data_IF_397621890102
#
_entry.id   IF_397621890102
#
_cell.length_a   1.000
_cell.length_b   1.000
_cell.length_c   1.000
_cell.angle_alpha   90.00
_cell.angle_beta   90.00
_cell.angle_gamma   90.00
#
_symmetry.space_group_name_H-M   'P 1'
#
loop_
_entity.id
_entity.type
_entity.pdbx_description
1 polymer ?
#
# COMPACT_ATOMS: atom_id res chain seq x y z
N UNK A 1 16.25 -30.74 -71.17
CA UNK A 1 16.12 -31.60 -69.90
C UNK A 1 16.94 -30.87 -68.85
N UNK A 2 17.04 -29.21 -68.89
CA UNK A 2 17.43 -28.69 -67.30
C UNK A 2 16.61 -27.15 -67.65
N UNK A 3 15.56 -27.68 -67.25
CA UNK A 3 14.67 -26.35 -66.73
C UNK A 3 14.96 -26.22 -65.13
N UNK A 4 15.79 -25.37 -64.78
CA UNK A 4 15.41 -25.39 -63.74
C UNK A 4 14.05 -24.92 -62.91
N UNK A 5 13.46 -25.53 -62.10
CA UNK A 5 11.90 -25.57 -61.48
C UNK A 5 12.04 -24.29 -60.99
N UNK A 6 11.99 -23.02 -61.51
CA UNK A 6 11.92 -21.28 -60.96
C UNK A 6 10.92 -21.42 -59.67
N UNK A 7 9.88 -22.04 -60.16
CA UNK A 7 8.51 -21.81 -59.21
C UNK A 7 8.57 -22.91 -57.94
N UNK A 8 9.08 -23.77 -58.01
CA UNK A 8 9.73 -24.36 -56.82
C UNK A 8 10.47 -23.40 -55.99
N UNK A 9 11.55 -23.05 -56.77
CA UNK A 9 12.24 -22.19 -55.75
C UNK A 9 11.71 -20.71 -55.76
N UNK A 10 10.67 -20.41 -56.16
CA UNK A 10 9.50 -18.99 -55.43
C UNK A 10 8.76 -19.35 -54.66
N UNK A 11 7.98 -20.62 -54.80
CA UNK A 11 7.16 -21.08 -53.33
C UNK A 11 7.66 -21.44 -52.25
N UNK A 12 9.05 -21.58 -52.38
CA UNK A 12 9.94 -21.87 -51.18
C UNK A 12 10.26 -20.70 -50.91
N UNK A 13 11.18 -19.41 -51.30
CA UNK A 13 11.34 -18.31 -50.67
C UNK A 13 10.16 -17.40 -49.90
N UNK A 14 8.80 -17.60 -50.71
CA UNK A 14 7.36 -16.79 -50.10
C UNK A 14 7.10 -17.33 -48.99
N UNK A 15 7.22 -18.90 -48.80
CA UNK A 15 6.76 -19.25 -47.89
C UNK A 15 7.64 -19.26 -46.60
N UNK A 16 9.47 -19.02 -46.73
CA UNK A 16 10.26 -18.23 -45.83
C UNK A 16 9.94 -17.08 -45.54
N UNK A 17 9.62 -16.38 -46.53
CA UNK A 17 9.47 -15.08 -46.35
C UNK A 17 8.19 -14.43 -45.67
N UNK A 18 6.94 -15.38 -45.31
CA UNK A 18 5.82 -14.99 -44.69
C UNK A 18 6.18 -15.92 -43.26
N UNK A 19 7.20 -17.16 -43.00
CA UNK A 19 7.33 -17.55 -42.12
C UNK A 19 7.90 -16.34 -41.48
N UNK A 20 9.18 -15.34 -41.68
CA UNK A 20 9.74 -14.32 -41.61
C UNK A 20 8.96 -13.00 -40.99
N UNK A 21 7.91 -13.09 -41.74
CA UNK A 21 6.96 -11.70 -41.52
C UNK A 21 6.03 -12.60 -40.35
N UNK A 22 5.85 -13.49 -40.50
CA UNK A 22 4.87 -14.22 -38.66
C UNK A 22 5.85 -14.04 -37.89
N UNK A 23 7.04 -14.52 -38.08
CA UNK A 23 7.54 -14.75 -37.04
C UNK A 23 7.95 -13.33 -36.23
N UNK A 24 8.20 -12.23 -37.05
CA UNK A 24 8.43 -10.94 -36.56
C UNK A 24 7.57 -10.30 -35.90
N UNK A 25 6.20 -10.76 -36.39
CA UNK A 25 5.16 -10.17 -35.77
C UNK A 25 4.97 -10.82 -34.71
N UNK A 26 4.71 -12.07 -34.44
CA UNK A 26 4.66 -12.48 -33.43
C UNK A 26 5.81 -12.03 -32.25
N UNK A 27 7.06 -11.79 -32.64
CA UNK A 27 8.17 -11.01 -31.87
C UNK A 27 7.83 -9.40 -31.09
N UNK A 28 6.86 -9.44 -32.21
CA UNK A 28 6.72 -7.87 -31.43
C UNK A 28 5.49 -7.93 -30.69
N UNK A 29 4.71 -8.65 -30.80
CA UNK A 29 3.05 -9.13 -29.93
C UNK A 29 3.91 -9.23 -28.66
N UNK A 30 4.53 -10.08 -28.88
CA UNK A 30 5.67 -10.75 -27.44
C UNK A 30 5.67 -9.63 -26.54
N UNK A 31 6.91 -8.66 -27.19
CA UNK A 31 7.45 -7.18 -26.60
C UNK A 31 6.47 -6.71 -26.30
N UNK A 32 5.40 -6.39 -26.50
CA UNK A 32 4.14 -5.67 -26.20
C UNK A 32 3.60 -6.11 -25.26
N UNK A 33 3.13 -7.65 -25.27
CA UNK A 33 2.79 -8.35 -23.88
C UNK A 33 3.78 -8.02 -22.63
N UNK A 34 5.16 -8.54 -22.40
CA UNK A 34 5.84 -8.08 -21.64
C UNK A 34 5.88 -6.75 -21.28
N UNK A 35 6.23 -5.33 -22.12
CA UNK A 35 6.08 -4.19 -21.67
C UNK A 35 4.42 -3.94 -20.68
N UNK A 36 3.28 -4.12 -20.98
CA UNK A 36 1.88 -4.61 -20.37
C UNK A 36 2.05 -5.08 -19.04
N UNK A 37 2.86 -6.22 -18.85
CA UNK A 37 2.96 -7.14 -17.79
C UNK A 37 4.16 -6.24 -16.91
N UNK A 38 4.49 -5.34 -17.54
CA UNK A 38 5.96 -4.62 -16.18
C UNK A 38 4.82 -3.71 -15.90
N UNK A 39 4.13 -2.65 -16.53
CA UNK A 39 3.26 -1.82 -16.07
C UNK A 39 2.63 -2.65 -14.74
N UNK A 40 1.67 -3.82 -15.73
CA UNK A 40 1.29 -4.24 -14.44
C UNK A 40 1.49 -4.49 -13.37
N UNK A 41 2.61 -5.47 -12.96
CA UNK A 41 4.05 -5.24 -11.76
C UNK A 41 3.64 -4.55 -11.08
N UNK A 42 4.26 -3.12 -11.86
CA UNK A 42 4.71 -1.57 -11.28
C UNK A 42 3.60 -1.09 -10.63
N UNK A 43 2.23 -1.10 -11.53
CA UNK A 43 1.32 -0.23 -10.77
C UNK A 43 0.69 -1.69 -9.32
N UNK A 44 1.05 -2.91 -9.43
CA UNK A 44 0.82 -3.70 -7.97
C UNK A 44 1.79 -3.38 -7.35
N UNK A 45 2.72 -3.01 -7.33
CA UNK A 45 4.01 -2.88 -6.45
C UNK A 45 3.73 -1.56 -5.42
N UNK A 46 3.26 -0.77 -6.73
CA UNK A 46 3.12 0.91 -6.16
C UNK A 46 1.54 0.44 -5.11
N UNK A 47 0.35 -0.33 -5.53
CA UNK A 47 -0.51 -0.77 -4.85
C UNK A 47 -0.51 -1.08 -3.37
N UNK A 48 0.68 -1.94 -3.41
CA UNK A 48 1.13 -3.10 -1.96
C UNK A 48 1.80 -1.55 -1.29
N UNK A 49 2.32 -0.96 -1.79
CA UNK A 49 3.59 0.03 -0.89
C UNK A 49 2.65 1.22 -0.24
N UNK A 50 1.13 1.27 -1.06
CA UNK A 50 0.23 2.32 -0.38
C UNK A 50 -0.52 1.45 0.24
N UNK A 51 -0.74 0.50 0.51
CA UNK A 51 -1.37 -0.38 1.52
C UNK A 51 -0.68 -0.31 2.93
N UNK A 52 0.65 -1.00 2.36
CA UNK A 52 1.52 -1.10 3.56
C UNK A 52 1.73 0.99 4.51
N UNK A 53 1.78 2.04 3.19
CA UNK A 53 1.60 3.49 4.21
C UNK A 53 0.56 3.65 5.47
N UNK A 54 -0.39 2.87 4.25
CA UNK A 54 -1.89 2.82 5.35
C UNK A 54 -2.05 2.13 6.47
N UNK A 55 -1.36 1.24 6.58
CA UNK A 55 -0.91 0.14 7.96
C UNK A 55 -0.27 1.33 9.04
N UNK A 56 0.71 1.37 8.57
CA UNK A 56 2.19 1.95 9.16
C UNK A 56 1.20 3.57 9.68
N UNK A 57 0.30 4.22 9.37
CA UNK A 57 -0.15 5.07 9.64
C UNK A 57 -1.41 4.93 11.14
N UNK A 58 -2.30 3.62 10.30
CA UNK A 58 -2.99 3.10 11.50
C UNK A 58 -2.05 2.96 12.62
N UNK A 59 -0.61 2.22 12.55
CA UNK A 59 -0.40 1.66 13.70
C UNK A 59 0.42 3.24 14.85
N UNK A 60 0.88 4.38 13.52
CA UNK A 60 1.40 5.20 14.68
C UNK A 60 0.42 5.91 15.10
N UNK A 61 -1.05 6.15 15.05
CA UNK A 61 -2.07 6.94 15.41
C UNK A 61 -2.52 6.61 17.05
N UNK A 62 -2.19 4.54 16.37
CA UNK A 62 -2.33 3.87 18.35
C UNK A 62 -1.56 4.07 19.28
N UNK A 63 -0.44 4.43 18.20
CA UNK A 63 1.16 4.36 19.51
C UNK A 63 1.07 5.41 20.02
N UNK A 64 0.55 6.95 19.27
CA UNK A 64 0.42 8.07 19.60
C UNK A 64 -1.01 8.33 20.68
N UNK A 65 -1.87 7.70 20.50
CA UNK A 65 -2.84 7.51 21.30
C UNK A 65 -2.44 6.80 22.73
N UNK A 66 -1.76 5.78 22.85
CA UNK A 66 -0.89 5.13 24.16
C UNK A 66 0.16 5.69 24.53
N UNK A 67 0.18 6.53 23.84
CA UNK A 67 1.67 7.43 24.52
C UNK A 67 0.98 8.65 25.55
N UNK A 68 0.15 9.24 24.91
CA UNK A 68 -0.64 10.70 25.91
C UNK A 68 -1.38 9.69 27.46
N UNK A 69 -2.33 8.51 27.29
CA UNK A 69 -2.45 8.19 28.10
C UNK A 69 -0.93 7.69 28.95
N UNK A 70 0.01 6.99 28.51
CA UNK A 70 1.06 6.48 28.97
C UNK A 70 1.61 7.96 30.38
N UNK A 71 1.95 8.78 29.31
CA UNK A 71 2.08 10.48 29.25
C UNK A 71 1.44 10.64 30.90
N UNK A 72 0.06 10.72 30.87
CA UNK A 72 -1.02 10.94 31.73
C UNK A 72 -1.05 10.51 32.96
N UNK A 73 -0.69 8.36 32.72
CA UNK A 73 -0.69 7.96 33.96
C UNK A 73 1.08 8.31 34.63
N UNK A 74 1.90 8.91 33.73
CA UNK A 74 2.79 8.75 34.38
C UNK A 74 2.78 10.50 35.46
N UNK A 75 2.45 11.42 34.62
CA UNK A 75 2.28 12.62 35.10
C UNK A 75 1.64 12.42 37.17
N UNK A 76 0.36 11.62 36.99
CA UNK A 76 -0.25 11.62 38.11
C UNK A 76 0.31 10.07 38.94
N UNK A 77 0.71 9.81 38.10
CA UNK A 77 1.80 7.90 39.65
C UNK A 77 2.97 8.25 39.55
N UNK A 78 3.36 9.23 39.65
CA UNK A 78 4.99 10.16 40.17
C UNK A 78 4.47 10.04 41.21
N UNK A 79 4.94 10.38 42.45
CA UNK A 79 4.93 11.19 44.34
C UNK A 79 4.84 12.73 43.92
N UNK A 80 4.46 13.16 42.77
CA UNK A 80 3.81 14.32 42.91
C UNK A 80 2.89 15.36 43.87
N UNK A 81 2.93 15.88 44.72
CA UNK A 81 1.90 16.56 45.69
C UNK A 81 1.01 17.74 44.67
N UNK A 82 0.32 17.02 43.81
CA UNK A 82 -1.19 17.76 43.21
C UNK A 82 -1.78 17.92 44.29
N UNK A 83 -2.52 19.57 44.16
CA UNK A 83 -3.10 20.00 45.24
C UNK A 83 -4.98 19.38 44.66
N UNK A 84 -4.91 18.80 43.98
CA UNK A 84 -5.97 17.59 42.92
C UNK A 84 -5.85 16.45 43.75
N UNK A 85 -5.46 15.92 44.25
CA UNK A 85 -5.34 14.94 44.92
C UNK A 85 -6.10 14.73 46.54
N UNK A 86 -6.41 15.97 47.01
CA UNK A 86 -7.60 16.14 48.11
C UNK A 86 -8.96 15.94 47.82
N UNK A 87 -9.04 15.56 46.99
CA UNK A 87 -10.85 15.47 46.26
C UNK A 87 -11.27 14.06 46.09
N UNK A 88 -12.21 13.77 47.20
CA UNK A 88 -12.81 12.09 46.61
C UNK A 88 -12.69 11.42 45.56
N UNK A 89 -12.13 10.98 44.88
CA UNK A 89 -12.79 10.38 43.41
C UNK A 89 -11.67 10.92 42.58
N UNK A 90 -11.19 11.75 42.69
CA UNK A 90 -9.96 12.25 42.02
C UNK A 90 -9.02 11.17 40.46
N UNK A 91 -8.53 9.95 41.76
CA UNK A 91 -7.83 9.00 41.04
C UNK A 91 -9.08 8.27 39.83
N UNK A 92 -10.15 8.19 40.47
CA UNK A 92 -11.14 7.23 39.49
C UNK A 92 -11.58 8.38 38.20
N UNK A 93 -11.54 9.87 38.29
CA UNK A 93 -11.65 10.92 37.40
C UNK A 93 -10.54 10.78 36.27
N UNK A 94 -9.37 10.76 36.67
CA UNK A 94 -7.82 10.66 35.87
C UNK A 94 -7.94 9.17 35.24
N UNK A 95 -8.18 8.38 35.51
CA UNK A 95 -8.31 6.60 34.58
C UNK A 95 -9.49 7.08 33.88
N UNK A 96 -10.59 7.44 34.64
CA UNK A 96 -11.47 7.51 33.05
C UNK A 96 -11.59 8.42 32.36
N UNK A 97 -10.72 9.40 32.25
CA UNK A 97 -10.63 10.36 31.50
C UNK A 97 -9.12 9.95 30.50
N UNK A 98 -8.33 9.07 31.22
CA UNK A 98 -7.26 8.87 30.31
C UNK A 98 -7.64 7.72 29.57
N UNK A 99 -8.36 6.63 29.82
CA UNK A 99 -9.14 5.33 28.87
C UNK A 99 -9.82 6.21 28.24
N UNK A 100 -11.18 7.20 28.20
CA UNK A 100 -11.83 7.70 27.64
C UNK A 100 -10.56 8.46 26.14
N UNK A 101 -9.23 9.48 26.45
CA UNK A 101 -8.81 9.53 25.77
C UNK A 101 -8.00 8.93 24.69
N UNK A 102 -7.76 7.63 25.42
CA UNK A 102 -6.86 6.39 24.61
C UNK A 102 -7.51 5.97 23.70
N UNK A 103 -9.39 5.58 23.99
CA UNK A 103 -10.17 5.61 22.97
C UNK A 103 -10.58 6.19 22.25
N UNK A 104 -11.33 7.37 22.01
CA UNK A 104 -11.66 8.37 21.41
C UNK A 104 -10.40 9.14 20.72
N UNK A 105 -9.09 9.05 21.28
CA UNK A 105 -8.23 9.66 19.71
C UNK A 105 -8.08 8.93 19.05
N UNK A 106 -7.62 7.51 18.89
CA UNK A 106 -7.80 6.78 17.40
C UNK A 106 -8.73 6.87 16.77
N UNK A 107 -9.87 6.59 17.57
CA UNK A 107 -11.58 6.80 16.54
C UNK A 107 -11.27 7.90 15.94
N UNK A 108 -10.94 9.09 16.13
CA UNK A 108 -10.82 10.33 15.71
C UNK A 108 -9.85 10.20 14.65
N UNK A 109 -8.72 9.76 14.91
CA UNK A 109 -7.71 9.92 14.08
C UNK A 109 -8.12 9.28 12.59
N UNK A 110 -8.72 7.68 12.60
CA UNK A 110 -8.99 7.18 11.93
C UNK A 110 -9.85 7.80 11.14
N UNK A 111 -10.93 8.12 11.72
CA UNK A 111 -12.21 9.05 10.79
C UNK A 111 -11.59 10.16 10.08
N UNK A 112 -10.93 11.33 10.95
CA UNK A 112 -10.09 11.88 9.88
C UNK A 112 -9.25 11.57 8.96
N UNK A 113 -8.95 10.83 8.95
CA UNK A 113 -7.59 9.89 8.03
C UNK A 113 -8.97 9.37 6.72
N UNK A 114 -9.70 8.79 6.88
CA UNK A 114 -10.62 7.88 6.04
C UNK A 114 -11.61 9.41 5.65
N UNK A 115 -11.74 10.12 5.85
CA UNK A 115 -12.75 11.39 5.32
C UNK A 115 -11.39 12.21 4.32
N UNK A 116 -10.56 11.83 4.42
CA UNK A 116 -9.13 12.84 3.72
C UNK A 116 -9.07 11.91 2.45
N UNK A 117 -9.58 10.63 2.63
CA UNK A 117 -9.51 9.76 0.98
C UNK A 117 -8.18 8.98 1.23
N UNK A 118 -7.49 9.03 2.51
CA UNK A 118 -5.73 8.57 2.39
C UNK A 118 -5.80 6.53 2.04
N UNK A 119 -7.37 6.44 2.58
CA UNK A 119 -7.98 4.91 2.14
C UNK A 119 -8.51 5.06 0.67
N UNK A 120 -7.72 4.54 0.12
CA UNK A 120 -8.44 3.85 -1.43
C UNK A 120 -8.63 2.47 -1.27
#
# INVERSE_FOLDING_TARGET
MWSYDSEEAEVLIENYLQEIVSTRTKALLMQHRIQNTESLVMLKLDSMRNYLLGVDIFFSILAISISIGTFIAGVFGMNLKSSLEDADGWFWGVVMVSVILMVVCPIIGVLFFKRKGVFV
#
